data_IF_892605988948
#
_entry.id   IF_892605988948
#
_cell.length_a   1.000
_cell.length_b   1.000
_cell.length_c   1.000
_cell.angle_alpha   90.00
_cell.angle_beta   90.00
_cell.angle_gamma   90.00
#
_symmetry.space_group_name_H-M   'P 1'
#
loop_
_entity.id
_entity.type
_entity.pdbx_description
1 polymer ?
#
# COMPACT_ATOMS: atom_id res chain seq x y z
N UNK A 1 29.80 -36.03 22.44
CA UNK A 1 29.27 -34.73 22.54
C UNK A 1 28.83 -34.91 20.66
N UNK A 2 27.71 -35.32 20.45
CA UNK A 2 27.74 -35.23 19.02
C UNK A 2 26.95 -34.11 18.40
N UNK A 3 27.53 -33.53 17.52
CA UNK A 3 27.15 -32.25 16.79
C UNK A 3 26.13 -32.47 16.07
N UNK A 4 24.75 -31.63 16.67
CA UNK A 4 23.75 -31.11 16.02
C UNK A 4 23.32 -31.18 14.42
N UNK A 5 22.36 -31.96 13.95
CA UNK A 5 22.66 -32.17 12.26
C UNK A 5 22.29 -30.83 11.73
N UNK A 6 22.89 -30.49 10.54
CA UNK A 6 22.43 -29.08 10.12
C UNK A 6 20.95 -29.83 9.45
N UNK A 7 19.93 -29.35 9.78
CA UNK A 7 18.78 -29.39 8.94
C UNK A 7 18.43 -28.30 7.70
N UNK A 8 18.95 -29.29 6.38
CA UNK A 8 19.31 -28.49 5.39
C UNK A 8 17.32 -29.06 4.67
N UNK A 9 16.35 -28.04 5.50
CA UNK A 9 15.19 -28.32 5.23
C UNK A 9 14.88 -27.45 3.57
N UNK A 10 14.31 -27.81 3.18
CA UNK A 10 14.70 -27.51 1.41
C UNK A 10 13.28 -25.98 1.45
N UNK A 11 13.53 -25.02 1.99
CA UNK A 11 12.43 -23.85 2.52
C UNK A 11 12.49 -23.54 1.06
N UNK A 12 11.31 -23.60 0.56
CA UNK A 12 10.38 -22.91 -0.78
C UNK A 12 10.97 -21.41 -0.59
N UNK A 13 11.75 -20.73 -0.94
CA UNK A 13 11.95 -19.83 -1.42
C UNK A 13 10.94 -18.93 -1.98
N UNK A 14 10.93 -17.76 -0.90
CA UNK A 14 9.91 -17.12 -1.01
C UNK A 14 9.32 -16.68 -2.23
N UNK A 15 8.45 -16.68 -2.93
CA UNK A 15 8.38 -15.85 -4.32
C UNK A 15 7.69 -14.49 -4.52
N UNK A 16 8.37 -13.50 -4.13
CA UNK A 16 8.47 -12.03 -4.01
C UNK A 16 7.48 -11.99 -5.49
N UNK A 17 6.63 -10.69 -5.52
CA UNK A 17 5.63 -10.71 -6.49
C UNK A 17 5.79 -9.30 -6.56
N UNK A 18 5.76 -8.78 -5.80
CA UNK A 18 5.71 -6.66 -5.45
C UNK A 18 7.01 -6.35 -4.84
N UNK A 19 7.64 -5.58 -5.40
CA UNK A 19 8.44 -4.68 -4.35
C UNK A 19 7.95 -2.65 -4.44
N UNK A 20 8.64 -2.11 -3.04
CA UNK A 20 8.27 -0.58 -3.11
C UNK A 20 9.43 -0.20 -2.85
N UNK A 21 10.29 0.98 -3.57
CA UNK A 21 11.10 1.93 -3.27
C UNK A 21 10.69 2.79 -2.15
N UNK A 22 11.16 2.95 -1.04
CA UNK A 22 10.61 4.11 -0.02
C UNK A 22 11.88 5.14 0.42
N UNK A 23 12.06 6.29 0.27
CA UNK A 23 13.03 7.03 0.29
C UNK A 23 12.79 7.42 2.29
N UNK A 24 13.87 7.32 3.06
CA UNK A 24 14.24 7.76 4.27
C UNK A 24 14.47 8.98 4.41
N UNK A 25 13.61 9.61 5.21
CA UNK A 25 13.55 11.22 5.27
C UNK A 25 14.28 11.31 6.72
N UNK A 26 14.93 10.56 7.33
CA UNK A 26 15.03 10.96 9.24
C UNK A 26 16.91 11.23 8.91
N UNK A 27 17.89 11.89 9.64
CA UNK A 27 19.10 11.72 10.02
C UNK A 27 19.87 10.48 8.78
N UNK A 28 19.14 9.30 8.97
CA UNK A 28 20.15 8.31 8.45
C UNK A 28 20.49 8.42 6.85
N UNK A 29 18.68 9.13 6.38
CA UNK A 29 18.88 8.93 5.33
C UNK A 29 18.70 7.41 4.62
N UNK A 30 19.17 7.23 3.39
CA UNK A 30 18.67 6.24 2.66
C UNK A 30 17.84 5.49 1.86
N UNK A 31 17.83 4.14 1.43
CA UNK A 31 15.92 3.53 0.92
C UNK A 31 15.59 2.44 1.78
N UNK A 32 14.69 2.50 1.68
CA UNK A 32 13.89 0.94 2.27
C UNK A 32 13.19 0.12 1.56
N UNK A 33 13.40 -0.85 1.43
CA UNK A 33 12.22 -1.94 0.45
C UNK A 33 11.21 -2.27 1.15
N UNK A 34 10.13 -2.00 0.55
CA UNK A 34 8.93 -3.18 1.27
C UNK A 34 8.99 -4.57 0.00
N UNK A 35 9.15 -5.38 0.41
CA UNK A 35 8.69 -6.55 -0.40
C UNK A 35 7.50 -7.47 -0.17
N UNK A 36 6.40 -8.03 -0.74
CA UNK A 36 5.22 -8.60 -0.81
C UNK A 36 5.72 -10.06 -1.64
N UNK A 37 5.68 -11.27 -1.18
CA UNK A 37 5.50 -12.37 -1.89
C UNK A 37 4.13 -13.25 -1.96
N UNK A 38 4.06 -13.67 -3.15
CA UNK A 38 2.84 -14.91 -3.50
C UNK A 38 2.06 -15.41 -1.98
N UNK A 39 0.94 -15.01 -1.88
CA UNK A 39 -0.19 -15.67 -1.16
C UNK A 39 0.19 -17.42 -1.23
N UNK A 40 0.42 -17.70 -0.10
CA UNK A 40 1.15 -19.34 0.32
C UNK A 40 -0.25 -19.87 1.07
N UNK A 41 -0.65 -21.13 0.52
CA UNK A 41 -0.94 -22.12 2.01
C UNK A 41 0.12 -23.06 2.07
N UNK A 42 1.01 -22.83 3.01
CA UNK A 42 1.72 -23.95 4.03
C UNK A 42 1.06 -25.29 3.96
N UNK A 43 1.84 -26.71 3.78
CA UNK A 43 1.92 -27.97 4.75
C UNK A 43 1.37 -27.92 5.85
N UNK A 44 -0.19 -28.28 6.33
CA UNK A 44 -0.50 -28.22 7.58
C UNK A 44 -0.62 -26.80 8.20
N UNK A 45 -1.04 -26.00 7.78
CA UNK A 45 -1.58 -24.42 7.72
C UNK A 45 -3.35 -24.33 8.22
N UNK A 46 -3.78 -23.78 8.93
CA UNK A 46 -5.16 -23.26 8.92
C UNK A 46 -5.77 -22.08 8.10
N UNK A 47 -4.94 -21.28 7.38
CA UNK A 47 -5.02 -20.18 6.97
C UNK A 47 -4.00 -19.65 5.87
N UNK A 48 -4.59 -18.96 4.61
CA UNK A 48 -3.67 -18.47 3.90
C UNK A 48 -2.69 -17.80 4.45
N UNK A 49 -1.28 -17.76 3.89
CA UNK A 49 -0.48 -16.56 4.28
C UNK A 49 0.34 -15.37 3.32
N UNK A 50 0.66 -14.29 3.09
CA UNK A 50 1.08 -13.70 2.19
C UNK A 50 2.24 -12.84 3.04
N UNK A 51 3.65 -13.40 2.60
CA UNK A 51 4.72 -12.92 3.43
C UNK A 51 5.07 -11.53 2.71
N UNK A 52 5.90 -10.78 3.65
CA UNK A 52 6.02 -9.36 3.58
C UNK A 52 7.31 -8.96 4.26
N UNK A 53 8.40 -8.53 4.09
CA UNK A 53 9.41 -7.82 4.60
C UNK A 53 10.19 -6.63 4.51
N UNK A 54 10.65 -5.46 5.19
CA UNK A 54 11.25 -4.61 5.15
C UNK A 54 13.09 -5.01 5.19
N UNK A 55 13.45 -4.24 4.09
CA UNK A 55 15.30 -4.10 3.72
C UNK A 55 15.15 -2.68 4.32
N UNK A 56 16.27 -2.15 5.12
CA UNK A 56 17.02 -1.19 5.28
C UNK A 56 16.35 -0.66 6.25
N UNK A 57 15.47 -1.06 7.60
CA UNK A 57 14.56 -0.96 8.63
C UNK A 57 15.71 -1.73 10.23
N UNK A 58 16.71 -1.92 9.76
CA UNK A 58 17.45 -3.17 10.60
C UNK A 58 16.58 -4.58 10.96
N UNK A 59 15.84 -4.68 10.68
CA UNK A 59 15.09 -6.25 10.98
C UNK A 59 14.50 -6.62 9.61
N UNK A 60 14.86 -7.75 8.92
CA UNK A 60 14.58 -8.46 7.83
C UNK A 60 14.17 -9.46 8.29
N UNK A 61 13.74 -9.71 8.82
CA UNK A 61 12.07 -10.71 9.58
C UNK A 61 11.63 -10.99 8.44
N UNK A 62 10.90 -11.63 8.13
CA UNK A 62 9.40 -11.88 7.07
C UNK A 62 8.40 -12.15 7.92
N UNK A 63 7.18 -11.01 7.91
CA UNK A 63 6.07 -11.20 8.72
C UNK A 63 5.17 -11.72 7.41
N UNK A 64 3.59 -11.83 8.01
CA UNK A 64 2.64 -12.35 6.77
C UNK A 64 1.79 -11.49 7.60
N UNK A 65 0.45 -11.45 6.29
CA UNK A 65 -0.74 -10.89 6.44
C UNK A 65 -1.06 -12.87 6.34
N UNK A 66 -2.28 -12.47 7.20
CA UNK A 66 -3.07 -14.08 7.30
C UNK A 66 -4.60 -13.77 7.14
N UNK A 67 -5.28 -14.84 6.48
CA UNK A 67 -6.94 -14.75 6.20
C UNK A 67 -7.23 -16.60 5.82
N UNK A 68 -8.32 -16.49 5.51
CA UNK A 68 -9.09 -17.83 5.10
C UNK A 68 -9.01 -17.63 3.84
N UNK A 69 -8.64 -16.95 3.29
CA UNK A 69 -8.23 -16.82 1.41
C UNK A 69 -6.94 -16.45 1.14
N UNK A 70 -6.61 -16.24 -0.31
CA UNK A 70 -5.44 -16.20 -0.77
C UNK A 70 -5.98 -13.72 -0.94
N UNK A 71 -6.73 -13.52 -1.43
CA UNK A 71 -6.63 -11.88 -1.23
C UNK A 71 -7.05 -11.23 -0.35
N UNK A 72 -7.51 -12.04 0.60
CA UNK A 72 -7.98 -11.69 1.80
C UNK A 72 -6.71 -11.25 2.74
N UNK A 73 -5.57 -12.51 2.39
CA UNK A 73 -4.25 -12.45 2.99
C UNK A 73 -3.34 -11.67 2.57
N UNK A 74 -3.40 -11.56 1.07
CA UNK A 74 -2.63 -10.12 0.39
C UNK A 74 -3.25 -9.15 1.08
N UNK A 75 -4.09 -8.73 1.60
CA UNK A 75 -5.05 -6.90 1.41
C UNK A 75 -4.32 -7.18 2.45
N UNK A 76 -4.30 -7.82 3.79
CA UNK A 76 -3.74 -8.12 5.41
C UNK A 76 -2.38 -7.83 5.65
N UNK A 77 -1.85 -8.27 4.30
CA UNK A 77 -0.05 -7.79 4.04
C UNK A 77 -0.38 -6.30 4.02
N UNK A 78 -0.80 -5.93 2.79
CA UNK A 78 -0.52 -4.30 2.76
C UNK A 78 -1.21 -3.38 3.72
N UNK A 79 -2.15 -4.00 5.23
CA UNK A 79 -2.55 -3.35 6.09
C UNK A 79 -1.51 -3.46 6.96
N UNK A 80 -0.74 -4.54 7.23
CA UNK A 80 0.10 -4.92 8.07
C UNK A 80 1.50 -4.13 7.66
N UNK A 81 1.90 -4.14 6.79
CA UNK A 81 2.80 -3.37 5.76
C UNK A 81 2.35 -1.84 6.57
N UNK A 82 1.82 -0.72 6.15
CA UNK A 82 1.25 0.36 6.65
C UNK A 82 0.95 0.31 8.39
N UNK A 83 0.62 -0.59 8.96
CA UNK A 83 0.47 -0.24 10.60
C UNK A 83 1.94 -0.68 10.88
N UNK A 84 3.10 -1.55 10.27
CA UNK A 84 4.21 -1.03 10.82
C UNK A 84 5.58 -0.34 10.67
N UNK A 85 4.94 -0.01 8.87
CA UNK A 85 6.10 1.75 8.79
C UNK A 85 5.68 2.24 10.00
N UNK A 86 4.39 2.91 10.34
CA UNK A 86 3.82 3.45 10.90
C UNK A 86 4.48 3.83 12.19
N UNK A 87 4.48 2.24 13.11
CA UNK A 87 4.92 2.06 14.54
C UNK A 87 6.45 2.33 14.43
N UNK A 88 7.31 2.12 12.80
CA UNK A 88 8.32 2.99 13.36
C UNK A 88 8.38 4.33 13.38
N UNK A 89 7.84 5.09 13.04
CA UNK A 89 8.23 6.84 13.39
C UNK A 89 8.97 7.45 11.88
N UNK A 90 9.35 6.35 11.15
CA UNK A 90 10.69 6.86 10.22
C UNK A 90 9.84 7.60 9.22
N UNK A 91 10.43 9.34 8.80
CA UNK A 91 9.50 9.89 7.50
C UNK A 91 10.07 8.80 6.42
N UNK A 92 8.78 8.22 5.95
CA UNK A 92 8.91 7.58 4.89
C UNK A 92 8.12 8.47 3.05
N UNK A 93 8.94 8.20 2.32
CA UNK A 93 8.54 8.93 1.22
C UNK A 93 8.31 8.11 -0.28
N UNK A 94 6.97 7.69 -0.91
CA UNK A 94 7.30 7.06 -1.93
C UNK A 94 7.26 7.91 -2.87
N UNK A 95 8.17 7.25 -3.91
CA UNK A 95 8.37 8.38 -5.17
C UNK A 95 6.93 9.00 -5.99
N UNK A 96 7.07 9.94 -6.36
CA UNK A 96 6.53 11.02 -6.58
C UNK A 96 5.39 11.75 -5.54
N UNK A 97 5.67 10.76 -4.24
CA UNK A 97 4.90 11.78 -3.31
C UNK A 97 5.64 13.05 -2.82
N UNK A 98 4.82 14.30 -2.59
CA UNK A 98 5.59 15.00 -1.94
C UNK A 98 5.56 15.37 -0.52
N UNK A 99 5.01 14.77 0.24
CA UNK A 99 4.14 14.38 1.12
C UNK A 99 5.02 13.05 2.11
N UNK A 100 5.57 12.99 3.61
CA UNK A 100 6.20 11.85 4.19
C UNK A 100 4.70 10.60 3.72
N UNK A 101 4.61 10.17 2.65
CA UNK A 101 3.71 9.48 2.59
C UNK A 101 4.33 7.93 1.90
N UNK A 102 4.33 6.49 2.67
CA UNK A 102 4.76 5.70 2.41
C UNK A 102 3.89 5.03 1.31
N UNK A 103 3.04 5.52 0.20
CA UNK A 103 2.30 4.44 -0.40
C UNK A 103 1.30 3.61 -0.29
N UNK A 104 0.79 3.75 1.09
CA UNK A 104 -0.21 2.31 1.52
C UNK A 104 -1.42 2.99 2.68
N UNK A 105 -2.13 2.64 1.40
CA UNK A 105 -3.42 3.31 1.80
C UNK A 105 -3.87 2.99 3.15
N UNK A 106 -4.82 3.70 4.27
CA UNK A 106 -5.49 2.96 5.53
C UNK A 106 -6.72 2.81 4.81
N UNK A 107 -7.14 0.92 5.25
CA UNK A 107 -8.30 0.08 4.77
C UNK A 107 -9.16 0.55 5.84
N UNK A 108 -10.52 0.77 5.57
CA UNK A 108 -11.66 1.29 6.49
C UNK A 108 -11.98 0.17 7.06
N UNK A 109 -12.29 0.13 8.31
CA UNK A 109 -12.45 -0.96 8.86
C UNK A 109 -13.90 -1.74 8.74
N UNK A 110 -13.42 -3.04 8.06
CA UNK A 110 -14.86 -3.60 8.40
C UNK A 110 -15.87 -4.58 9.55
N UNK A 111 -14.26 -4.47 10.56
CA UNK A 111 -14.84 -5.22 11.60
C UNK A 111 -16.25 -4.38 12.89
N UNK A 112 -16.58 -3.11 12.20
CA UNK A 112 -17.55 -2.13 12.81
C UNK A 112 -18.98 -2.33 12.20
N UNK A 113 -19.00 -3.26 11.26
CA UNK A 113 -20.24 -3.78 10.28
C UNK A 113 -20.14 -2.94 9.20
N UNK A 114 -21.32 -3.10 8.26
CA UNK A 114 -21.18 -2.42 6.44
C UNK A 114 -21.73 -1.32 6.17
N UNK A 115 -22.77 -0.60 8.16
CA UNK A 115 -23.07 0.07 7.97
C UNK A 115 -22.28 2.04 8.39
N UNK A 116 -21.24 0.98 9.21
CA UNK A 116 -20.12 1.61 9.56
C UNK A 116 -19.15 2.12 8.34
N UNK A 117 -18.99 0.96 7.82
CA UNK A 117 -17.98 1.45 6.37
C UNK A 117 -18.56 1.77 5.05
N UNK A 118 -19.51 2.28 5.02
CA UNK A 118 -20.61 2.71 4.24
C UNK A 118 -20.17 4.44 4.10
N UNK A 119 -20.64 4.36 5.55
CA UNK A 119 -20.63 5.81 6.43
C UNK A 119 -19.26 6.48 6.08
N UNK A 120 -18.04 5.83 6.35
CA UNK A 120 -16.73 6.43 6.02
C UNK A 120 -16.51 6.47 4.41
N UNK A 121 -17.21 5.53 4.05
CA UNK A 121 -16.33 5.56 1.93
C UNK A 121 -17.56 6.64 1.62
N UNK A 122 -18.49 6.98 1.98
CA UNK A 122 -19.34 8.06 1.72
C UNK A 122 -18.83 9.52 2.03
N UNK A 123 -18.05 9.47 3.05
CA UNK A 123 -17.29 10.61 3.39
C UNK A 123 -16.55 10.73 2.95
N UNK A 124 -16.04 10.13 2.56
CA UNK A 124 -14.57 10.09 1.81
C UNK A 124 -14.92 10.25 -0.04
N UNK A 125 -15.85 9.69 -0.14
CA UNK A 125 -16.46 10.34 -1.82
C UNK A 125 -16.71 11.44 -1.79
N UNK A 126 -17.44 12.05 -0.81
CA UNK A 126 -17.92 13.78 -0.77
C UNK A 126 -16.70 14.50 -0.72
N UNK A 127 -15.38 14.11 0.67
CA UNK A 127 -14.56 15.24 0.02
C UNK A 127 -13.99 15.42 -1.03
N UNK A 128 -13.38 14.27 -1.54
CA UNK A 128 -13.28 13.83 -2.85
C UNK A 128 -13.93 14.81 -3.97
N UNK A 129 -15.27 14.65 -4.00
CA UNK A 129 -16.01 15.82 -5.03
C UNK A 129 -15.68 17.09 -4.63
N UNK A 130 -16.08 17.60 -3.23
CA UNK A 130 -15.56 19.09 -3.19
C UNK A 130 -13.47 19.43 -3.32
N UNK A 131 -12.88 18.74 -3.44
CA UNK A 131 -11.71 18.84 -3.91
C UNK A 131 -11.44 18.83 -6.02
N UNK A 132 -12.37 17.85 -6.75
CA UNK A 132 -12.22 18.02 -7.45
C UNK A 132 -13.48 19.02 -8.86
N UNK A 133 -14.21 19.26 -8.05
CA UNK A 133 -15.44 20.21 -8.52
C UNK A 133 -14.73 21.14 -8.91
N UNK A 134 -14.33 21.97 -7.99
CA UNK A 134 -13.19 23.45 -8.88
C UNK A 134 -12.31 23.87 -9.38
N UNK A 135 -12.08 22.25 -9.70
CA UNK A 135 -10.55 21.83 -11.21
C UNK A 135 -11.54 21.69 -11.97
N UNK A 136 -12.64 20.80 -11.84
CA UNK A 136 -13.60 20.22 -13.15
C UNK A 136 -14.28 21.36 -14.03
N UNK A 137 -14.64 22.43 -12.89
CA UNK A 137 -15.21 23.72 -13.84
C UNK A 137 -14.40 24.50 -14.36
N UNK A 138 -13.03 25.04 -13.84
CA UNK A 138 -12.39 25.37 -14.56
C UNK A 138 -11.80 24.96 -15.53
N UNK A 139 -11.36 23.69 -15.99
CA UNK A 139 -11.50 23.01 -17.34
C UNK A 139 -12.26 23.43 -18.31
N UNK A 140 -13.80 23.14 -17.62
CA UNK A 140 -14.71 22.95 -18.56
C UNK A 140 -14.89 24.73 -19.55
N UNK A 141 -14.52 25.69 -18.25
CA UNK A 141 -14.69 26.97 -18.68
C UNK A 141 -13.64 27.34 -19.85
N UNK A 142 -12.06 27.22 -19.50
CA UNK A 142 -11.35 27.02 -20.28
C UNK A 142 -11.51 26.22 -21.88
N UNK A 143 -12.64 25.14 -21.55
CA UNK A 143 -12.52 24.42 -23.12
C UNK A 143 -13.41 25.72 -24.14
N UNK A 144 -14.52 25.78 -23.24
CA UNK A 144 -15.54 27.01 -23.79
C UNK A 144 -15.16 28.37 -24.43
N UNK A 145 -14.37 28.58 -23.58
CA UNK A 145 -13.28 29.89 -24.08
C UNK A 145 -12.15 29.67 -24.93
N UNK A 146 -11.89 28.51 -25.70
CA UNK A 146 -11.31 27.53 -26.73
C UNK A 146 -11.98 27.75 -27.36
N UNK A 147 -13.38 26.72 -27.48
CA UNK A 147 -14.16 26.72 -28.73
C UNK A 147 -14.88 28.03 -29.17
N UNK A 148 -15.25 28.81 -28.16
CA UNK A 148 -16.01 30.46 -28.77
C UNK A 148 -14.74 31.04 -29.50
N UNK A 149 -13.08 31.38 -29.16
CA UNK A 149 -12.33 31.92 -29.96
C UNK A 149 -12.05 31.18 -31.41
N UNK A 150 -12.40 29.66 -31.14
CA UNK A 150 -11.91 29.43 -32.89
C UNK A 150 -13.77 29.80 -33.45
N UNK A 151 -14.69 29.75 -32.78
CA UNK A 151 -15.65 30.16 -33.46
C UNK A 151 -15.65 31.31 -34.36
N UNK A 152 -14.96 32.05 -33.46
CA UNK A 152 -14.94 33.78 -34.07
C UNK A 152 -13.72 33.97 -34.87
N UNK A 153 -12.70 33.31 -35.31
CA UNK A 153 -11.91 33.17 -36.21
C UNK A 153 -12.16 33.05 -37.72
N UNK A 154 -13.20 31.52 -37.49
CA UNK A 154 -13.90 31.12 -38.61
C UNK A 154 -15.05 32.19 -39.37
N UNK A 155 -15.26 32.93 -39.00
CA UNK A 155 -15.91 34.23 -39.69
C UNK A 155 -15.16 35.01 -39.96
#
# INVERSE_FOLDING_TARGET
MPASAKTTSKAKRTRWIAERRLERRDTVGGTVIVRIGSPEWPPGAKEWRCPFMFEGLGDDSIHFGKSIDSMAALQNALIGIRQLLERTGIPLRWEGSDENYAGFPMDVPSGFGLAFQHRIEKMIETEIEELVRPIRERHERLAAQRKARKKTQAK
#
